data_IF_117896525780
#
_entry.id   IF_117896525780
#
_cell.length_a   1.000
_cell.length_b   1.000
_cell.length_c   1.000
_cell.angle_alpha   90.00
_cell.angle_beta   90.00
_cell.angle_gamma   90.00
#
_symmetry.space_group_name_H-M   'P 1'
#
loop_
_entity.id
_entity.type
_entity.pdbx_description
1 polymer ?
#
# COMPACT_ATOMS: atom_id res chain seq x y z
N UNK A 1 35.72 -3.98 -23.28
CA UNK A 1 34.75 -3.02 -23.59
C UNK A 1 33.38 -3.49 -24.41
N UNK A 2 32.14 -3.46 -23.71
CA UNK A 2 31.18 -3.96 -24.63
C UNK A 2 31.02 -2.64 -25.50
N UNK A 3 31.23 -2.51 -26.46
CA UNK A 3 31.19 -1.61 -27.42
C UNK A 3 29.68 -1.52 -27.79
N UNK A 4 28.87 -0.62 -28.19
CA UNK A 4 27.22 -0.30 -28.94
C UNK A 4 27.50 -1.35 -30.26
N UNK A 5 27.06 -2.32 -30.22
CA UNK A 5 27.10 -3.54 -31.40
C UNK A 5 25.79 -2.98 -32.26
N UNK A 6 24.73 -2.06 -31.50
CA UNK A 6 23.59 -1.74 -32.30
C UNK A 6 23.48 -0.37 -32.48
N UNK A 7 24.47 0.37 -32.14
CA UNK A 7 24.45 2.31 -32.25
C UNK A 7 23.72 2.97 -31.20
N UNK A 8 23.07 2.21 -30.58
CA UNK A 8 21.89 2.25 -29.56
C UNK A 8 22.12 2.25 -27.52
N UNK A 9 21.48 3.37 -27.50
CA UNK A 9 21.82 3.02 -25.82
C UNK A 9 20.92 1.75 -25.47
N UNK A 10 21.33 0.88 -24.35
CA UNK A 10 20.76 -0.28 -24.09
C UNK A 10 19.83 -0.18 -22.89
N UNK A 11 19.97 1.16 -22.70
CA UNK A 11 18.51 1.33 -21.62
C UNK A 11 18.69 3.08 -20.97
N UNK A 12 17.26 3.50 -21.13
CA UNK A 12 17.29 4.79 -20.99
C UNK A 12 17.03 5.59 -19.41
N UNK A 13 17.07 5.02 -18.97
CA UNK A 13 16.73 5.15 -17.04
C UNK A 13 17.84 4.10 -16.85
N UNK A 14 18.71 4.11 -15.25
CA UNK A 14 19.40 2.94 -14.50
C UNK A 14 18.63 3.83 -13.37
N UNK A 15 18.38 2.89 -12.70
CA UNK A 15 17.95 2.86 -11.04
C UNK A 15 19.41 2.38 -10.51
N UNK A 16 19.79 3.16 -9.69
CA UNK A 16 21.06 2.29 -8.74
C UNK A 16 20.43 2.35 -7.29
N UNK A 17 20.77 1.55 -6.60
CA UNK A 17 19.87 0.79 -5.58
C UNK A 17 21.47 0.68 -4.66
N UNK A 18 21.64 1.80 -2.92
CA UNK A 18 22.44 1.18 -2.07
C UNK A 18 22.47 -0.19 -1.97
N UNK A 19 23.26 -0.69 -0.91
CA UNK A 19 23.87 -1.78 -0.28
C UNK A 19 22.75 -1.86 0.71
N UNK A 20 22.39 -3.37 1.30
CA UNK A 20 21.94 -3.82 3.03
C UNK A 20 23.07 -3.91 3.29
N UNK A 21 22.63 -3.08 4.68
CA UNK A 21 23.46 -2.99 5.82
C UNK A 21 23.26 -3.61 6.97
N UNK A 22 23.78 -4.09 7.85
CA UNK A 22 23.49 -4.92 8.95
C UNK A 22 22.48 -3.61 10.05
N UNK A 23 21.94 -4.06 11.26
CA UNK A 23 21.68 -3.03 11.95
C UNK A 23 22.62 -2.46 12.45
N UNK A 24 23.95 -2.54 12.41
CA UNK A 24 25.14 -1.64 12.73
C UNK A 24 25.78 -0.98 11.91
N UNK A 25 24.97 -0.55 10.49
CA UNK A 25 25.43 -0.51 9.30
C UNK A 25 26.79 -1.24 8.69
N UNK A 26 27.23 -2.12 9.11
CA UNK A 26 28.47 -3.28 8.66
C UNK A 26 27.88 -3.88 7.21
N UNK A 27 28.91 -4.20 6.89
CA UNK A 27 28.19 -5.48 5.69
C UNK A 27 27.92 -6.24 5.66
N UNK A 28 26.91 -6.69 4.86
CA UNK A 28 26.24 -8.67 5.51
C UNK A 28 27.43 -8.96 4.96
N UNK A 29 27.60 -10.28 5.69
CA UNK A 29 28.62 -11.50 5.04
C UNK A 29 28.49 -12.53 5.87
N UNK A 30 28.22 -13.96 5.63
CA UNK A 30 28.41 -15.12 6.20
C UNK A 30 29.49 -15.05 6.99
N UNK A 31 30.73 -14.84 6.95
CA UNK A 31 31.92 -15.11 8.16
C UNK A 31 31.69 -13.92 9.54
N UNK A 32 30.07 -12.81 9.25
CA UNK A 32 30.72 -12.11 10.51
C UNK A 32 29.01 -12.51 11.01
N UNK A 33 28.51 -13.64 10.56
CA UNK A 33 26.95 -13.97 11.10
C UNK A 33 25.66 -13.06 11.20
N UNK A 34 26.19 -11.92 10.30
CA UNK A 34 25.41 -10.63 10.20
C UNK A 34 24.57 -10.70 9.14
N UNK A 35 24.50 -11.58 8.26
CA UNK A 35 23.38 -11.71 7.38
C UNK A 35 21.20 -12.14 7.61
N UNK A 36 20.88 -11.11 7.35
CA UNK A 36 19.65 -11.56 7.10
C UNK A 36 19.23 -12.60 5.98
N UNK A 37 18.88 -13.58 5.87
CA UNK A 37 18.34 -14.14 5.08
C UNK A 37 17.16 -14.02 4.75
N UNK A 38 16.74 -13.64 3.27
CA UNK A 38 15.19 -13.21 2.71
C UNK A 38 14.02 -14.49 2.66
N UNK A 39 14.49 -15.50 2.71
CA UNK A 39 13.55 -16.67 2.51
C UNK A 39 13.25 -16.81 4.05
N UNK A 40 14.61 -17.26 5.17
CA UNK A 40 13.67 -17.26 6.53
C UNK A 40 13.15 -15.88 7.09
N UNK A 41 13.38 -14.43 6.50
CA UNK A 41 12.41 -13.19 6.40
C UNK A 41 10.86 -13.50 6.16
N UNK A 42 10.95 -14.17 4.84
CA UNK A 42 9.85 -14.20 4.34
C UNK A 42 8.86 -15.46 5.28
N UNK A 43 9.54 -16.39 5.43
CA UNK A 43 8.93 -17.47 6.14
C UNK A 43 8.71 -17.36 7.72
N UNK A 44 9.06 -16.22 8.44
CA UNK A 44 8.94 -15.65 9.95
C UNK A 44 7.82 -14.18 9.67
N UNK A 45 7.79 -13.56 8.54
CA UNK A 45 7.32 -12.28 8.91
C UNK A 45 6.05 -12.21 7.43
N UNK A 46 6.35 -12.95 6.38
CA UNK A 46 5.37 -12.93 5.57
C UNK A 46 6.50 -11.81 4.25
N UNK A 47 6.12 -12.52 2.76
CA UNK A 47 6.71 -11.90 2.00
C UNK A 47 6.73 -10.30 1.29
N UNK A 48 5.41 -9.83 1.23
CA UNK A 48 5.41 -8.42 1.87
C UNK A 48 5.34 -7.19 2.78
N UNK A 49 5.58 -8.03 4.04
CA UNK A 49 6.73 -7.36 4.87
C UNK A 49 7.96 -7.20 4.63
N UNK A 50 8.71 -8.27 3.90
CA UNK A 50 9.91 -7.97 3.74
C UNK A 50 10.51 -7.38 2.47
N UNK A 51 9.41 -7.39 1.27
CA UNK A 51 9.36 -6.70 0.74
C UNK A 51 9.22 -4.63 0.86
N UNK A 52 8.27 -4.54 1.90
CA UNK A 52 8.39 -3.45 2.38
C UNK A 52 9.45 -3.11 3.12
N UNK A 53 10.23 -3.86 4.04
CA UNK A 53 11.01 -3.80 4.72
C UNK A 53 12.60 -2.95 3.91
N UNK A 54 12.41 -3.63 2.87
CA UNK A 54 13.79 -3.22 1.47
C UNK A 54 13.57 -2.30 0.88
N UNK A 55 12.22 -1.61 1.23
CA UNK A 55 12.12 -0.49 -0.16
C UNK A 55 11.48 0.58 0.52
N UNK A 56 11.00 1.02 1.54
CA UNK A 56 11.14 2.14 2.66
C UNK A 56 12.07 2.42 3.31
N UNK A 57 12.62 3.38 3.18
CA UNK A 57 13.89 4.09 3.67
C UNK A 57 15.14 3.28 2.54
N UNK A 58 14.72 3.03 1.71
CA UNK A 58 15.86 2.94 0.49
C UNK A 58 16.28 3.64 -0.65
N UNK A 59 16.27 4.86 -0.21
CA UNK A 59 16.51 5.82 -1.31
C UNK A 59 17.62 5.67 -2.13
N UNK A 60 17.74 5.78 -3.45
CA UNK A 60 18.80 5.60 -4.51
C UNK A 60 19.84 6.19 -3.97
N UNK A 61 20.84 5.17 -4.39
CA UNK A 61 22.09 5.76 -3.85
C UNK A 61 22.76 5.44 -2.62
N UNK A 62 21.61 5.50 -1.60
CA UNK A 62 21.90 5.14 -0.39
C UNK A 62 21.74 3.77 0.47
N UNK A 63 22.88 3.02 1.43
CA UNK A 63 22.98 1.92 1.82
C UNK A 63 21.59 2.48 3.20
N UNK A 64 21.29 0.80 2.87
CA UNK A 64 20.19 0.99 3.89
C UNK A 64 20.28 0.23 5.18
N UNK A 65 20.44 0.24 6.07
CA UNK A 65 20.24 -0.69 7.56
C UNK A 65 18.90 -1.52 7.43
N UNK A 66 19.25 -2.75 7.32
CA UNK A 66 17.60 -3.93 7.97
C UNK A 66 18.08 -4.67 8.90
N UNK A 67 16.91 -4.94 9.78
CA UNK A 67 16.69 -5.09 11.46
C UNK A 67 15.99 -6.39 11.21
N UNK A 68 15.79 -7.07 11.82
CA UNK A 68 14.37 -8.00 11.73
C UNK A 68 13.65 -7.17 12.54
N UNK A 69 13.57 -6.81 13.27
CA UNK A 69 12.46 -5.24 13.68
C UNK A 69 12.01 -4.74 12.86
N UNK A 70 12.53 -4.24 11.89
CA UNK A 70 12.23 -3.37 10.69
C UNK A 70 11.10 -4.24 10.04
N UNK A 71 11.60 -6.16 9.80
CA UNK A 71 10.58 -6.78 8.93
C UNK A 71 9.53 -6.81 9.74
N UNK A 72 9.80 -6.92 10.87
CA UNK A 72 8.34 -7.68 11.70
C UNK A 72 7.50 -6.40 11.93
N UNK A 73 8.22 -5.10 11.80
CA UNK A 73 7.16 -4.23 12.15
C UNK A 73 6.00 -4.13 11.13
N UNK A 74 6.20 -4.17 9.54
CA UNK A 74 5.85 -4.57 8.35
C UNK A 74 4.82 -5.64 8.27
N UNK A 75 5.14 -7.04 9.41
CA UNK A 75 4.06 -7.82 9.79
C UNK A 75 2.86 -7.01 10.35
N UNK A 76 3.25 -6.43 11.29
CA UNK A 76 2.18 -5.63 11.73
C UNK A 76 0.96 -5.12 10.65
N UNK A 77 1.96 -4.16 10.12
CA UNK A 77 0.69 -3.44 9.05
C UNK A 77 -0.09 -4.22 7.86
N UNK A 78 0.69 -5.33 7.76
CA UNK A 78 -0.36 -6.59 6.63
C UNK A 78 -1.50 -6.90 7.51
N UNK A 79 -1.48 -7.51 8.92
CA UNK A 79 -2.21 -7.73 10.01
C UNK A 79 -3.18 -6.79 10.10
N UNK A 80 -2.91 -4.88 9.71
CA UNK A 80 -3.39 -4.00 10.20
C UNK A 80 -4.45 -3.70 9.06
N UNK A 81 -3.73 -3.35 7.87
CA UNK A 81 -4.60 -3.70 6.57
C UNK A 81 -5.88 -4.94 6.24
N UNK A 82 -5.20 -5.94 6.60
CA UNK A 82 -6.23 -6.72 6.70
C UNK A 82 -7.45 -7.03 7.45
N UNK A 83 -7.07 -5.82 8.66
CA UNK A 83 -8.77 -5.72 9.35
C UNK A 83 -8.86 -4.56 9.16
N UNK A 84 -8.52 -3.03 8.64
CA UNK A 84 -8.98 -2.54 7.83
C UNK A 84 -10.21 -2.90 6.92
N UNK A 85 -9.90 -4.07 5.53
CA UNK A 85 -10.56 -4.16 4.86
C UNK A 85 -11.50 -5.14 5.63
N UNK A 86 -11.21 -5.70 6.43
CA UNK A 86 -12.11 -7.18 7.10
C UNK A 86 -13.82 -5.79 7.38
N UNK A 87 -13.45 -4.70 8.14
CA UNK A 87 -14.30 -3.85 8.51
C UNK A 87 -15.09 -3.21 7.67
N UNK A 88 -13.90 -2.64 6.73
CA UNK A 88 -14.82 -2.34 5.29
C UNK A 88 -15.39 -2.72 4.68
N UNK A 89 -15.18 -3.74 4.03
CA UNK A 89 -15.97 -4.85 3.28
C UNK A 89 -16.88 -5.74 4.44
N UNK A 90 -17.27 -5.30 5.54
CA UNK A 90 -18.54 -5.81 6.56
C UNK A 90 -19.34 -4.68 6.74
N UNK A 91 -18.78 -3.38 6.78
CA UNK A 91 -19.49 -2.39 6.40
C UNK A 91 -19.84 -2.01 5.28
N UNK A 92 -19.49 -2.73 4.25
CA UNK A 92 -20.25 -1.94 2.50
C UNK A 92 -21.04 -3.01 2.16
N UNK A 93 -21.07 -4.02 2.91
CA UNK A 93 -21.71 -5.41 2.76
C UNK A 93 -23.34 -5.65 2.54
N UNK A 94 -24.39 -4.94 3.04
CA UNK A 94 -25.77 -4.01 2.89
C UNK A 94 -25.75 -2.62 2.34
N UNK A 95 -24.79 -2.61 2.04
CA UNK A 95 -24.75 -0.78 1.03
C UNK A 95 -26.11 -0.89 -0.11
N UNK A 96 -26.56 -0.15 0.31
CA UNK A 96 -27.72 0.14 -1.79
C UNK A 96 -27.18 0.37 -2.47
N UNK A 97 -26.59 -0.03 -3.87
CA UNK A 97 -25.73 0.68 -5.09
C UNK A 97 -26.26 1.47 -5.69
N UNK A 98 -27.98 0.89 -5.55
CA UNK A 98 -28.65 2.25 -6.43
C UNK A 98 -29.66 3.17 -5.97
N UNK A 99 -29.15 3.50 -4.86
CA UNK A 99 -28.82 4.51 -3.94
C UNK A 99 -28.60 5.78 -4.08
N UNK A 100 -29.16 6.93 -3.98
CA UNK A 100 -28.80 8.09 -4.77
C UNK A 100 -27.79 8.39 -3.95
N UNK A 101 -26.63 8.75 -4.59
CA UNK A 101 -25.45 9.63 -3.28
C UNK A 101 -25.53 11.01 -3.35
N UNK A 102 -25.60 11.06 -1.73
CA UNK A 102 -25.60 12.51 -1.50
C UNK A 102 -24.29 12.78 -0.21
N UNK A 103 -23.40 12.97 -0.83
CA UNK A 103 -22.24 13.24 0.17
C UNK A 103 -22.50 14.31 0.71
N UNK A 104 -22.24 14.18 2.57
CA UNK A 104 -21.49 15.62 3.36
C UNK A 104 -20.29 16.31 2.98
N UNK A 105 -20.41 17.49 3.35
CA UNK A 105 -19.33 18.32 2.92
C UNK A 105 -17.84 17.69 3.79
N UNK A 106 -18.17 16.77 4.63
CA UNK A 106 -16.96 16.03 4.83
C UNK A 106 -16.92 14.56 4.27
N UNK A 107 -17.72 14.42 3.48
CA UNK A 107 -17.18 13.21 2.95
C UNK A 107 -16.62 12.93 1.57
N UNK A 108 -17.26 14.55 1.17
CA UNK A 108 -15.82 15.45 0.02
C UNK A 108 -14.67 15.70 0.10
N UNK A 109 -14.45 16.19 1.82
CA UNK A 109 -12.92 16.36 2.00
C UNK A 109 -12.43 14.94 2.10
N UNK A 110 -12.48 14.24 2.84
CA UNK A 110 -12.09 12.53 2.72
C UNK A 110 -11.65 11.93 0.71
N UNK A 111 -12.28 12.19 0.38
CA UNK A 111 -12.69 12.10 -1.03
C UNK A 111 -11.38 12.72 -1.62
N UNK A 112 -11.14 14.00 -1.55
CA UNK A 112 -10.34 14.78 -2.24
C UNK A 112 -8.86 14.78 -1.46
N UNK A 113 -8.97 14.64 -0.30
CA UNK A 113 -7.63 14.34 0.41
C UNK A 113 -7.07 12.81 0.16
N UNK A 114 -8.39 11.47 -0.46
CA UNK A 114 -7.44 10.43 -0.92
C UNK A 114 -7.19 11.00 -2.34
N UNK A 115 -7.43 11.27 -3.23
CA UNK A 115 -6.86 12.12 -4.42
C UNK A 115 -5.80 12.62 -4.48
N UNK A 116 -5.75 13.64 -3.40
CA UNK A 116 -4.12 14.24 -3.39
C UNK A 116 -3.16 13.29 -2.85
N UNK A 117 -3.60 12.09 -2.23
CA UNK A 117 -2.81 11.27 -1.78
C UNK A 117 -2.51 10.43 -2.92
N UNK A 118 -3.68 9.76 -3.79
CA UNK A 118 -3.02 8.99 -5.01
C UNK A 118 -1.99 9.71 -5.84
N UNK A 119 -2.34 10.93 -6.31
CA UNK A 119 -1.41 12.17 -6.92
C UNK A 119 0.13 12.13 -6.25
N UNK A 120 -0.03 11.89 -5.39
CA UNK A 120 1.50 12.25 -4.42
C UNK A 120 2.06 10.72 -4.83
N UNK A 121 1.50 9.21 -4.44
CA UNK A 121 2.02 8.20 -4.88
C UNK A 121 2.41 8.32 -5.95
N UNK A 122 1.57 8.50 -7.02
CA UNK A 122 1.87 8.49 -8.71
C UNK A 122 3.18 9.06 -8.87
N UNK A 123 3.28 10.54 -8.45
CA UNK A 123 4.45 11.71 -9.16
C UNK A 123 5.28 10.41 -8.45
N UNK A 124 5.40 9.61 -7.05
CA UNK A 124 7.06 9.43 -6.64
C UNK A 124 7.17 8.04 -7.29
N UNK A 125 6.10 7.30 -7.93
CA UNK A 125 6.47 5.92 -8.98
C UNK A 125 6.78 6.33 -10.16
N UNK A 126 6.61 7.83 -10.41
CA UNK A 126 6.97 8.07 -11.84
C UNK A 126 8.14 8.53 -11.94
N UNK A 127 8.56 9.17 -10.85
CA UNK A 127 10.22 9.78 -10.48
C UNK A 127 11.09 8.55 -10.07
N UNK A 128 10.63 7.50 -9.95
CA UNK A 128 11.07 5.79 -9.75
C UNK A 128 11.95 6.35 -7.91
N UNK A 129 10.72 7.48 -6.93
CA UNK A 129 10.89 7.70 -5.59
C UNK A 129 10.24 6.41 -5.18
N UNK A 130 10.38 5.53 -5.23
CA UNK A 130 9.87 4.57 -4.86
C UNK A 130 9.56 3.90 -3.20
N UNK A 131 10.38 4.63 -2.98
CA UNK A 131 10.79 4.25 -0.99
C UNK A 131 9.48 5.44 -0.82
N UNK A 132 9.50 6.86 -1.30
CA UNK A 132 8.61 7.54 -0.91
C UNK A 132 6.89 7.24 -1.18
N UNK A 133 7.11 6.72 -2.03
CA UNK A 133 5.34 5.97 -3.08
C UNK A 133 5.30 4.83 -1.91
N UNK A 134 6.16 4.28 -1.11
CA UNK A 134 5.60 3.17 -0.50
C UNK A 134 5.44 3.71 0.87
N UNK A 135 6.18 4.64 1.47
CA UNK A 135 5.99 5.29 2.67
C UNK A 135 4.74 6.08 2.71
N UNK A 136 4.14 6.61 1.37
CA UNK A 136 3.39 7.45 1.99
C UNK A 136 1.93 6.52 1.80
N UNK A 137 1.78 5.30 0.86
CA UNK A 137 0.72 4.39 1.16
C UNK A 137 0.52 4.11 1.97
N UNK A 138 1.78 3.76 3.09
CA UNK A 138 1.63 2.95 3.82
C UNK A 138 1.23 4.12 5.23
N UNK A 139 1.61 5.05 5.29
CA UNK A 139 1.30 6.59 6.12
C UNK A 139 -0.25 6.66 6.07
N UNK A 140 -0.87 6.56 4.55
CA UNK A 140 -2.33 7.16 4.05
C UNK A 140 -2.95 5.88 5.11
N UNK A 141 -2.60 4.79 4.39
CA UNK A 141 -3.49 3.98 5.01
C UNK A 141 -3.61 3.15 6.78
N UNK A 142 -1.93 3.51 7.50
CA UNK A 142 -2.24 3.77 8.30
C UNK A 142 -2.84 4.55 9.83
N UNK A 143 -2.77 6.40 9.09
CA UNK A 143 -3.07 6.91 9.75
C UNK A 143 -4.23 8.07 9.29
N UNK A 144 -4.47 7.80 8.00
CA UNK A 144 -5.28 8.73 7.35
C UNK A 144 -6.97 7.75 7.24
N UNK A 145 -6.86 6.88 6.97
CA UNK A 145 -7.61 5.85 6.45
C UNK A 145 -8.02 5.05 7.95
N UNK A 146 -6.79 4.24 8.46
CA UNK A 146 -7.41 3.84 9.93
C UNK A 146 -7.82 4.05 10.92
N UNK A 147 -6.65 5.37 11.69
CA UNK A 147 -6.82 6.06 12.44
C UNK A 147 -7.67 7.41 12.85
N UNK A 148 -8.21 7.79 11.60
CA UNK A 148 -9.22 9.29 11.25
C UNK A 148 -10.53 8.30 10.87
N UNK A 149 -10.25 8.20 9.36
CA UNK A 149 -11.71 7.75 8.63
C UNK A 149 -12.31 6.64 9.24
N UNK A 150 -11.82 6.12 9.67
CA UNK A 150 -12.48 4.73 9.71
C UNK A 150 -13.20 4.58 11.34
N UNK A 151 -12.81 5.46 12.38
CA UNK A 151 -12.71 5.39 13.69
C UNK A 151 -14.52 6.96 13.37
N UNK A 152 -14.22 7.88 12.88
CA UNK A 152 -15.04 8.82 11.68
C UNK A 152 -16.30 8.02 11.17
N UNK A 153 -15.98 7.10 10.93
CA UNK A 153 -17.47 6.86 9.87
C UNK A 153 -18.27 5.48 11.24
N UNK A 154 -17.63 5.13 12.56
CA UNK A 154 -18.28 4.31 13.48
C UNK A 154 -19.41 4.54 13.60
N UNK A 155 -19.82 5.75 14.21
CA UNK A 155 -21.27 6.33 14.69
C UNK A 155 -21.97 6.34 13.45
N UNK A 156 -21.57 7.12 12.09
CA UNK A 156 -22.72 7.05 11.08
C UNK A 156 -23.18 5.84 10.36
N UNK A 157 -22.35 4.59 10.14
CA UNK A 157 -22.17 3.61 9.68
C UNK A 157 -23.66 2.83 10.63
N UNK A 158 -23.53 3.12 12.22
CA UNK A 158 -24.87 2.68 13.15
C UNK A 158 -25.85 3.73 12.93
N UNK A 159 -26.06 4.82 12.69
CA UNK A 159 -27.25 5.79 12.48
C UNK A 159 -27.99 4.83 11.97
N UNK A 160 -29.18 5.80 11.83
CA UNK A 160 -30.62 5.51 11.22
C UNK A 160 -30.72 6.01 9.83
N UNK A 161 -29.68 7.33 9.52
CA UNK A 161 -30.16 7.57 8.00
C UNK A 161 -29.66 7.05 7.27
N UNK A 162 -30.36 6.42 6.27
CA UNK A 162 -29.69 5.73 5.12
C UNK A 162 -28.79 6.53 4.39
N UNK A 163 -29.22 7.34 3.74
CA UNK A 163 -28.58 8.18 2.74
C UNK A 163 -26.95 8.56 3.22
N UNK A 164 -27.10 9.15 4.44
CA UNK A 164 -25.92 9.51 5.27
C UNK A 164 -25.26 8.34 5.31
N UNK A 165 -25.41 7.39 5.81
CA UNK A 165 -24.79 5.95 5.46
C UNK A 165 -23.94 5.26 4.70
N UNK A 166 -24.96 5.36 3.27
CA UNK A 166 -24.80 4.97 2.31
C UNK A 166 -23.89 5.58 1.72
N UNK A 167 -23.53 7.55 1.72
CA UNK A 167 -22.44 7.94 1.27
C UNK A 167 -21.12 8.01 2.05
N UNK A 168 -21.40 7.04 3.33
CA UNK A 168 -20.26 7.19 3.95
C UNK A 168 -19.53 5.92 3.46
N UNK A 169 -20.30 5.08 3.40
CA UNK A 169 -19.89 3.15 3.03
C UNK A 169 -19.47 3.50 1.33
N UNK A 170 -19.94 4.49 1.22
CA UNK A 170 -19.44 4.66 -0.65
C UNK A 170 -17.85 5.51 -0.60
N UNK A 171 -17.47 6.36 0.34
CA UNK A 171 -16.51 6.95 0.96
C UNK A 171 -15.04 5.70 1.02
N UNK A 172 -16.13 4.67 2.21
CA UNK A 172 -15.02 3.80 2.60
C UNK A 172 -14.55 2.57 1.52
N UNK A 173 -15.41 2.37 0.44
CA UNK A 173 -15.26 1.50 -0.61
C UNK A 173 -13.96 2.32 -1.52
N UNK A 174 -14.19 3.56 -1.57
CA UNK A 174 -13.02 4.26 -2.62
C UNK A 174 -11.84 4.46 -1.92
N UNK A 175 -11.79 4.71 -0.70
CA UNK A 175 -10.52 4.58 0.27
C UNK A 175 -9.84 3.25 0.28
N UNK A 176 -10.69 2.40 0.25
CA UNK A 176 -10.05 0.82 0.32
C UNK A 176 -9.28 0.12 -0.69
N UNK A 177 -10.09 0.63 -2.12
CA UNK A 177 -9.87 -0.16 -3.55
C UNK A 177 -8.72 1.05 -3.52
N UNK A 178 -8.76 2.39 -3.45
CA UNK A 178 -7.04 3.13 -3.78
C UNK A 178 -5.98 2.39 -2.99
N UNK A 179 -6.29 2.43 -1.46
CA UNK A 179 -5.27 1.80 -0.87
C UNK A 179 -4.90 0.46 -1.20
N UNK A 180 -5.23 -0.23 -1.49
CA UNK A 180 -5.00 -1.58 -2.38
C UNK A 180 -4.30 -1.61 -3.31
N UNK A 181 -4.73 -0.87 -4.47
CA UNK A 181 -4.37 -0.54 -5.35
C UNK A 181 -2.68 0.12 -5.36
N UNK A 182 -3.09 1.53 -4.68
CA UNK A 182 -1.69 1.54 -4.17
C UNK A 182 -0.28 1.44 -3.78
N UNK A 183 -0.83 -0.01 -3.04
CA UNK A 183 -0.25 -0.78 -2.36
C UNK A 183 0.25 -1.56 -2.67
N UNK A 184 -0.08 -2.26 -3.89
CA UNK A 184 -0.27 -3.80 -4.76
C UNK A 184 1.10 -3.50 -5.54
N UNK A 185 2.02 -2.35 -5.56
CA UNK A 185 3.39 -2.66 -6.07
C UNK A 185 4.52 -3.15 -5.38
N UNK A 186 4.39 -3.22 -3.90
CA UNK A 186 4.60 -3.40 -2.80
C UNK A 186 4.36 -4.02 -1.94
N UNK A 187 3.08 -4.30 -1.63
CA UNK A 187 2.78 -5.77 -1.32
C UNK A 187 1.59 -6.59 -1.64
N UNK A 188 1.75 -6.82 -2.74
CA UNK A 188 1.39 -7.68 -3.68
C UNK A 188 0.24 -9.37 -3.01
N UNK A 189 0.78 -10.02 -1.87
CA UNK A 189 0.28 -10.90 -1.46
C UNK A 189 -0.98 -10.95 -0.82
N UNK A 190 -1.01 -9.84 -0.28
CA UNK A 190 -1.89 -9.56 0.96
C UNK A 190 -3.29 -8.79 0.25
N UNK A 191 -2.56 -7.75 -0.35
CA UNK A 191 -3.62 -6.73 -1.35
C UNK A 191 -4.13 -7.57 -2.65
N UNK A 192 -3.91 -8.37 -2.99
CA UNK A 192 -4.76 -9.36 -3.63
C UNK A 192 -5.61 -10.35 -3.32
N UNK A 193 -5.09 -10.88 -1.92
CA UNK A 193 -5.67 -12.03 -1.04
C UNK A 193 -6.96 -10.92 -0.70
N UNK A 194 -7.29 -9.75 -0.40
CA UNK A 194 -8.22 -8.96 -0.06
C UNK A 194 -8.83 -8.79 -1.22
N UNK A 195 -8.36 -8.86 -2.21
CA UNK A 195 -9.00 -7.99 -3.53
C UNK A 195 -9.92 -9.42 -4.08
N UNK A 196 -9.48 -10.50 -3.95
CA UNK A 196 -9.80 -11.59 -4.41
C UNK A 196 -11.23 -12.01 -3.23
N UNK A 197 -10.96 -12.08 -2.08
CA UNK A 197 -12.36 -11.67 -1.31
C UNK A 197 -13.21 -10.74 -1.26
N UNK A 198 -13.12 -9.60 -1.77
CA UNK A 198 -14.26 -8.21 -1.97
C UNK A 198 -14.70 -8.87 -2.78
N UNK A 199 -16.13 -8.11 -2.52
CA UNK A 199 -17.77 -8.31 -3.60
C UNK A 199 -17.43 -7.94 -4.89
N UNK A 200 -17.56 -8.38 -5.71
CA UNK A 200 -17.00 -8.09 -7.69
C UNK A 200 -17.67 -6.73 -7.64
N UNK A 201 -18.83 -6.06 -6.96
CA UNK A 201 -19.35 -4.56 -7.23
C UNK A 201 -18.62 -3.70 -7.12
N UNK A 202 -17.06 -4.05 -6.44
CA UNK A 202 -16.09 -2.95 -5.78
C UNK A 202 -15.11 -3.54 -6.87
N UNK A 203 -15.01 -3.95 -7.47
CA UNK A 203 -13.41 -4.35 -8.53
C UNK A 203 -13.64 -3.99 -10.04
N UNK A 204 -12.94 -3.55 -10.15
CA UNK A 204 -12.94 -3.28 -12.36
C UNK A 204 -12.44 -4.42 -12.89
N UNK A 205 -11.36 -5.45 -11.91
CA UNK A 205 -11.05 -6.25 -12.78
C UNK A 205 -10.87 -8.03 -11.62
N UNK A 206 -10.97 -8.99 -11.96
CA UNK A 206 -10.99 -10.07 -11.48
C UNK A 206 -9.76 -10.57 -10.45
N UNK A 207 -8.21 -9.65 -11.36
CA UNK A 207 -7.19 -9.59 -10.98
C UNK A 207 -7.11 -8.59 -10.09
N UNK A 208 -6.09 -8.18 -8.97
CA UNK A 208 -5.98 -6.60 -8.41
C UNK A 208 -4.43 -6.11 -9.42
N UNK A 209 -3.46 -7.18 -9.76
CA UNK A 209 -2.21 -6.70 -10.55
C UNK A 209 -2.86 -6.43 -12.09
N UNK A 210 -3.86 -6.75 -12.36
CA UNK A 210 -4.15 -6.28 -14.12
C UNK A 210 -5.31 -5.52 -13.90
N UNK A 211 -5.70 -4.57 -12.44
CA UNK A 211 -6.71 -3.55 -12.76
C UNK A 211 -6.01 -2.26 -12.43
N UNK A 212 -6.56 -0.93 -13.12
CA UNK A 212 -6.41 -0.42 -13.31
C UNK A 212 -6.03 1.14 -11.78
N UNK A 213 -4.66 1.71 -12.63
CA UNK A 213 -4.29 2.71 -10.96
C UNK A 213 -5.10 3.51 -10.84
N UNK A 214 -5.10 4.24 -9.43
CA UNK A 214 -6.60 4.58 -8.96
C UNK A 214 -5.90 6.01 -10.07
N UNK A 215 -7.29 7.19 -9.65
CA UNK A 215 -7.17 7.95 -10.27
C UNK A 215 -7.77 8.79 -8.86
#
# INVERSE_FOLDING_TARGET
MSGYHLGQVPFKNVYLHGLVRDSQNRKMSKSLGNTLDPLDMIAKYGADATRLSLIVGAAPGNDMPLSEDKVRAYKKFANKLWNISRFVLTSIADADWEQELQLSERDEEILKELRMKIAEVSEDIEKFSLYLAAEKAYHYVWHDLADKVLEESKPILNGADTAVRFARQYVLKECLVASLKMLHPFMPFVTETVWQHAPEAIKDQKLLMVAKWPN
#
